data_IF_379208688849
#
_entry.id   IF_379208688849
#
_cell.length_a   1.000
_cell.length_b   1.000
_cell.length_c   1.000
_cell.angle_alpha   90.00
_cell.angle_beta   90.00
_cell.angle_gamma   90.00
#
_symmetry.space_group_name_H-M   'P 1'
#
loop_
_entity.id
_entity.type
_entity.pdbx_description
1 polymer ?
#
# COMPACT_ATOMS: atom_id res chain seq x y z
N UNK A 1 -13.71 3.60 -17.21
CA UNK A 1 -13.31 2.61 -16.19
C UNK A 1 -15.14 1.70 -16.01
N UNK A 2 -15.33 1.29 -16.67
CA UNK A 2 -16.93 1.12 -17.27
C UNK A 2 -16.90 -0.66 -16.85
N UNK A 3 -15.80 -1.08 -17.16
CA UNK A 3 -15.37 -2.34 -16.36
C UNK A 3 -14.02 -2.62 -15.80
N UNK A 4 -13.90 -2.95 -14.86
CA UNK A 4 -12.35 -3.82 -14.31
C UNK A 4 -11.67 -4.45 -15.11
N UNK A 5 -10.57 -4.15 -15.63
CA UNK A 5 -10.04 -5.12 -16.37
C UNK A 5 -9.39 -5.83 -15.51
N UNK A 6 -9.12 -7.10 -15.78
CA UNK A 6 -8.51 -8.52 -15.24
C UNK A 6 -7.09 -8.23 -15.01
N UNK A 7 -6.40 -7.79 -15.10
CA UNK A 7 -5.31 -7.52 -15.00
C UNK A 7 -4.93 -6.58 -13.82
N UNK A 8 -5.30 -5.51 -13.74
CA UNK A 8 -6.02 -4.27 -12.63
C UNK A 8 -6.53 -5.27 -11.21
N UNK A 9 -7.33 -6.23 -11.69
CA UNK A 9 -7.78 -7.05 -10.43
C UNK A 9 -6.47 -8.03 -9.69
N UNK A 10 -5.84 -8.39 -10.79
CA UNK A 10 -4.97 -9.57 -10.21
C UNK A 10 -3.64 -8.60 -9.77
N UNK A 11 -3.29 -7.52 -10.13
CA UNK A 11 -2.57 -6.84 -9.22
C UNK A 11 -2.98 -6.50 -8.06
N UNK A 12 -3.78 -6.02 -7.84
CA UNK A 12 -4.09 -6.21 -6.36
C UNK A 12 -3.78 -7.17 -5.31
N UNK A 13 -4.49 -8.13 -5.94
CA UNK A 13 -4.85 -9.67 -4.96
C UNK A 13 -2.92 -9.55 -5.39
N UNK A 14 -2.30 -9.73 -6.15
CA UNK A 14 -0.89 -9.98 -5.56
C UNK A 14 -0.18 -9.25 -4.99
N UNK A 15 -0.47 -7.87 -4.18
CA UNK A 15 0.13 -7.22 -3.75
C UNK A 15 -0.79 -7.64 -2.20
N UNK A 16 -2.21 -7.66 -2.06
CA UNK A 16 -2.51 -7.68 -1.04
C UNK A 16 -3.55 -9.09 -0.59
N UNK A 17 -3.21 -9.65 -1.63
CA UNK A 17 -3.64 -11.17 -1.24
C UNK A 17 -5.28 -11.66 -1.88
N UNK A 18 -5.88 -12.78 -2.16
CA UNK A 18 -6.93 -13.42 -2.52
C UNK A 18 -8.20 -12.51 -2.71
N UNK A 19 -8.19 -12.08 -0.95
CA UNK A 19 -9.25 -11.45 -0.29
C UNK A 19 -9.91 -10.44 -0.81
N UNK A 20 -8.61 -9.73 -1.85
CA UNK A 20 -8.83 -8.81 -2.97
C UNK A 20 -9.91 -8.57 -3.35
N UNK A 21 -10.18 -9.97 -4.11
CA UNK A 21 -10.60 -10.38 -5.35
C UNK A 21 -12.04 -9.89 -4.86
N UNK A 22 -12.99 -9.12 -6.33
CA UNK A 22 -13.97 -8.77 -6.05
C UNK A 22 -14.20 -7.36 -4.98
N UNK A 23 -12.78 -6.58 -4.85
CA UNK A 23 -13.25 -5.47 -4.05
C UNK A 23 -13.26 -4.56 -4.57
N UNK A 24 -13.74 -4.46 -6.14
CA UNK A 24 -13.81 -3.23 -6.13
C UNK A 24 -15.87 -3.17 -6.53
N UNK A 25 -16.30 -4.36 -6.52
CA UNK A 25 -17.66 -4.54 -6.06
C UNK A 25 -18.18 -4.27 -4.60
N UNK A 26 -17.76 -4.59 -3.70
CA UNK A 26 -17.62 -4.64 -2.14
C UNK A 26 -17.66 -3.60 -1.43
N UNK A 27 -17.91 -3.40 -0.12
CA UNK A 27 -18.62 -2.12 0.99
C UNK A 27 -19.78 -1.64 0.38
N UNK A 28 -20.32 -0.85 1.14
CA UNK A 28 -21.81 0.09 1.23
C UNK A 28 -21.76 0.63 0.22
N UNK A 29 -23.02 0.50 -0.15
CA UNK A 29 -23.44 1.45 -1.39
C UNK A 29 -23.19 2.33 -1.76
N UNK A 30 -23.29 3.08 -0.68
CA UNK A 30 -22.58 4.51 -0.60
C UNK A 30 -21.11 4.79 -0.71
N UNK A 31 -20.53 4.09 -0.51
CA UNK A 31 -19.08 4.04 -0.51
C UNK A 31 -18.46 3.03 -1.79
N UNK A 32 -19.08 2.55 -1.67
CA UNK A 32 -18.91 1.64 -3.19
C UNK A 32 -17.96 2.05 -4.16
N UNK A 33 -18.45 3.37 -5.19
CA UNK A 33 -17.53 3.83 -5.57
C UNK A 33 -16.22 4.28 -5.52
N UNK A 34 -15.65 4.35 -4.25
CA UNK A 34 -14.75 4.72 -3.97
C UNK A 34 -13.98 3.09 -3.84
N UNK A 35 -14.19 2.06 -3.59
CA UNK A 35 -13.42 1.13 -3.63
C UNK A 35 -13.40 0.80 -5.44
N UNK A 36 -14.06 1.33 -6.28
CA UNK A 36 -13.75 1.17 -7.73
C UNK A 36 -12.41 1.95 -8.08
N UNK A 37 -12.82 3.17 -7.39
CA UNK A 37 -11.83 4.20 -8.05
C UNK A 37 -10.53 3.38 -7.57
N UNK A 38 -10.19 2.82 -6.61
CA UNK A 38 -9.24 2.56 -5.65
C UNK A 38 -8.43 1.67 -6.77
N UNK A 39 -9.33 0.51 -6.88
CA UNK A 39 -9.30 -0.55 -7.77
C UNK A 39 -8.70 -0.19 -9.50
N UNK A 40 -9.67 0.89 -10.38
CA UNK A 40 -9.25 1.32 -11.11
C UNK A 40 -7.84 1.90 -11.42
N UNK A 41 -8.19 3.14 -10.63
CA UNK A 41 -6.94 4.37 -10.31
C UNK A 41 -5.98 4.07 -10.03
N UNK A 42 -5.79 3.46 -8.33
CA UNK A 42 -4.47 2.81 -8.27
C UNK A 42 -4.09 1.94 -8.24
N UNK A 43 -4.72 0.73 -8.16
CA UNK A 43 -3.95 -0.34 -8.67
C UNK A 43 -4.10 -0.82 -10.27
N UNK A 44 -5.02 -0.62 -10.99
CA UNK A 44 -5.02 -0.14 -12.25
C UNK A 44 -4.14 0.29 -13.51
N UNK A 45 -4.43 1.99 -12.98
CA UNK A 45 -3.42 2.97 -13.73
C UNK A 45 -1.96 3.03 -13.78
N UNK A 46 -1.89 3.12 -12.24
CA UNK A 46 -0.90 3.26 -11.78
C UNK A 46 -0.23 2.04 -11.04
N UNK A 47 -0.10 1.28 -10.67
CA UNK A 47 0.41 0.02 -10.25
C UNK A 47 0.85 -0.74 -11.53
N UNK A 48 0.21 -0.53 -12.50
CA UNK A 48 0.45 -1.20 -13.73
C UNK A 48 1.37 -0.86 -14.90
N UNK A 49 1.54 0.55 -14.57
CA UNK A 49 2.19 1.13 -15.41
C UNK A 49 3.46 0.89 -15.27
N UNK A 50 4.34 1.60 -16.41
CA UNK A 50 6.11 0.37 -16.13
C UNK A 50 6.75 1.45 -15.41
N UNK A 51 8.14 1.74 -15.77
CA UNK A 51 9.20 1.78 -14.90
C UNK A 51 9.37 1.38 -13.47
N UNK A 52 8.63 1.88 -12.41
CA UNK A 52 9.22 0.78 -11.02
C UNK A 52 8.52 -0.16 -11.13
N UNK A 53 8.79 -1.27 -10.70
CA UNK A 53 8.46 -2.61 -10.25
C UNK A 53 7.60 -2.41 -9.00
N UNK A 54 6.57 -3.39 -8.43
CA UNK A 54 5.58 -3.46 -7.74
C UNK A 54 6.50 -3.53 -6.17
N UNK A 55 7.70 -4.11 -6.39
CA UNK A 55 8.48 -3.83 -4.78
C UNK A 55 8.85 -2.31 -4.80
N UNK A 56 9.30 -1.82 -5.88
CA UNK A 56 9.81 -0.40 -5.80
C UNK A 56 8.45 0.61 -5.37
N UNK A 57 7.56 0.98 -6.23
CA UNK A 57 6.00 1.13 -6.11
C UNK A 57 5.78 0.74 -4.29
N UNK A 58 5.39 -0.49 -4.10
CA UNK A 58 5.19 -0.13 -2.42
C UNK A 58 6.07 0.27 -1.31
N UNK A 59 7.55 0.35 -1.72
CA UNK A 59 8.45 1.43 -1.03
C UNK A 59 7.89 2.59 -1.27
N UNK A 60 8.00 3.20 -2.12
CA UNK A 60 7.52 4.68 -2.39
C UNK A 60 6.32 4.98 -1.75
N UNK A 61 4.90 4.17 -1.77
CA UNK A 61 3.86 4.19 -0.95
C UNK A 61 4.14 3.80 0.39
N UNK A 62 4.92 3.20 0.85
CA UNK A 62 5.14 3.49 2.33
C UNK A 62 5.64 5.05 3.20
N UNK A 63 6.65 5.07 1.86
CA UNK A 63 7.47 6.76 2.51
C UNK A 63 6.63 7.74 2.46
N UNK A 64 5.64 7.77 1.33
CA UNK A 64 4.50 8.90 1.28
C UNK A 64 3.24 8.69 2.65
N UNK A 65 2.86 7.57 3.07
CA UNK A 65 1.97 7.19 3.80
C UNK A 65 2.78 7.43 5.15
N UNK A 66 3.90 7.18 5.08
CA UNK A 66 5.12 7.72 6.89
C UNK A 66 4.88 9.50 6.74
N UNK A 67 5.45 10.18 5.70
CA UNK A 67 5.50 11.37 5.59
C UNK A 67 3.95 12.20 5.69
N UNK A 68 2.86 11.44 5.00
CA UNK A 68 1.46 12.04 5.32
C UNK A 68 1.29 11.85 6.70
N UNK A 69 1.09 11.02 7.11
CA UNK A 69 1.05 10.61 9.16
C UNK A 69 -0.93 10.71 8.99
N UNK A 70 -1.37 9.94 10.04
CA UNK A 70 -2.67 10.38 9.89
C UNK A 70 -3.75 8.84 9.38
N UNK A 71 -2.68 8.03 8.84
CA UNK A 71 -3.26 7.25 8.26
C UNK A 71 -2.66 5.46 8.49
N UNK A 72 -2.42 5.64 9.80
CA UNK A 72 -1.81 3.98 10.67
C UNK A 72 -2.85 3.14 9.90
N UNK A 73 -3.54 3.02 9.60
CA UNK A 73 -4.48 1.69 9.12
C UNK A 73 -3.82 1.46 7.70
N UNK A 74 -3.57 2.13 6.84
CA UNK A 74 -3.25 2.30 5.52
C UNK A 74 -1.63 1.79 5.73
N UNK A 75 -0.61 2.53 6.57
CA UNK A 75 0.53 2.82 6.34
C UNK A 75 0.87 1.23 7.07
N UNK A 76 -0.01 0.37 7.97
CA UNK A 76 0.04 -0.81 8.07
C UNK A 76 -0.39 -1.89 7.27
N UNK A 77 -0.98 -1.81 6.67
CA UNK A 77 -2.02 -2.55 5.34
C UNK A 77 -0.34 -2.88 3.83
N UNK A 78 0.05 -1.36 4.20
CA UNK A 78 1.20 -1.16 2.99
C UNK A 78 2.22 -1.94 3.46
N UNK A 79 2.98 -1.77 4.91
CA UNK A 79 3.90 -2.21 5.64
C UNK A 79 3.83 -3.97 5.12
N UNK A 80 2.67 -4.54 5.15
CA UNK A 80 2.55 -5.83 4.85
C UNK A 80 2.48 -6.08 3.54
N UNK A 81 2.26 -4.92 2.77
CA UNK A 81 1.75 -5.10 1.61
C UNK A 81 3.58 -5.43 0.73
N UNK A 82 4.21 -4.68 1.81
CA UNK A 82 6.02 -4.71 1.16
C UNK A 82 6.57 -5.55 1.26
N UNK A 83 6.25 -6.21 2.94
CA UNK A 83 7.21 -7.47 3.07
C UNK A 83 6.32 -9.10 1.95
N UNK A 84 5.64 -9.04 1.44
CA UNK A 84 4.57 -9.79 0.65
C UNK A 84 5.56 -9.49 -0.66
N UNK A 85 5.80 -8.60 -1.16
CA UNK A 85 6.75 -8.34 -2.22
C UNK A 85 7.89 -8.82 -2.04
N UNK A 86 8.43 -9.24 -0.83
CA UNK A 86 9.79 -9.41 -0.93
C UNK A 86 10.99 -8.18 0.34
N UNK A 87 10.13 -6.85 0.15
CA UNK A 87 10.68 -5.91 1.15
C UNK A 87 10.66 -6.39 2.71
N UNK A 88 11.54 -6.71 3.20
CA UNK A 88 11.85 -7.08 4.61
C UNK A 88 11.77 -5.85 5.63
N UNK A 89 11.29 -6.63 7.46
CA UNK A 89 10.85 -5.39 7.56
C UNK A 89 12.57 -4.92 8.45
N UNK A 90 13.75 -5.24 8.08
CA UNK A 90 14.74 -5.00 8.13
C UNK A 90 15.18 -3.55 7.27
N UNK A 91 15.03 -3.82 5.66
CA UNK A 91 14.94 -2.98 4.70
C UNK A 91 13.96 -1.63 5.11
N UNK A 92 12.39 -2.48 5.22
CA UNK A 92 11.52 -0.90 5.60
C UNK A 92 12.09 0.09 6.84
N UNK A 93 12.46 -0.17 7.97
CA UNK A 93 13.23 0.50 8.79
C UNK A 93 14.28 1.38 7.97
N UNK A 94 14.73 0.45 7.52
CA UNK A 94 16.36 1.08 6.99
C UNK A 94 15.62 2.26 5.92
N UNK A 95 14.64 2.08 4.81
CA UNK A 95 14.10 2.88 4.51
C UNK A 95 13.53 4.16 5.12
N UNK A 96 12.51 4.15 6.17
CA UNK A 96 12.01 4.99 7.02
C UNK A 96 13.35 5.92 7.55
N UNK A 97 14.04 5.18 8.28
CA UNK A 97 15.14 5.97 8.87
C UNK A 97 15.85 6.60 7.80
N UNK A 98 15.75 6.81 6.13
CA UNK A 98 16.49 7.54 5.74
C UNK A 98 15.18 8.67 5.32
N UNK A 99 14.41 8.42 5.85
CA UNK A 99 13.02 9.74 5.50
C UNK A 99 13.11 10.50 6.79
N UNK A 100 13.96 9.87 8.02
CA UNK A 100 13.51 11.15 9.45
C UNK A 100 14.20 12.42 9.40
N UNK A 101 15.06 12.70 8.46
CA UNK A 101 15.62 13.41 7.97
C UNK A 101 14.34 15.23 7.43
N UNK A 102 13.69 14.20 7.13
CA UNK A 102 12.50 15.06 6.10
C UNK A 102 11.12 15.11 6.95
N UNK A 103 11.35 14.18 7.71
CA UNK A 103 9.48 13.92 8.07
C UNK A 103 9.61 13.42 9.69
N UNK A 104 10.80 13.76 10.49
CA UNK A 104 10.82 14.19 11.86
C UNK A 104 10.79 12.85 12.35
N UNK A 105 10.58 13.08 13.71
CA UNK A 105 10.78 11.81 15.03
C UNK A 105 9.52 11.27 14.97
N UNK A 106 8.10 11.81 14.81
CA UNK A 106 7.39 11.43 15.43
C UNK A 106 6.44 10.85 14.61
N UNK A 107 6.60 11.27 12.83
CA UNK A 107 6.48 10.07 11.56
C UNK A 107 6.92 9.35 11.63
N UNK A 108 8.36 9.35 12.02
CA UNK A 108 9.44 8.32 11.98
C UNK A 108 9.07 6.91 12.86
N UNK A 109 8.75 7.45 14.27
CA UNK A 109 8.37 6.69 15.23
C UNK A 109 7.06 5.87 15.05
N UNK A 110 6.28 6.59 14.38
CA UNK A 110 4.62 5.94 13.83
C UNK A 110 4.81 5.21 13.11
N UNK A 111 5.93 5.31 12.21
CA UNK A 111 5.84 4.47 10.80
C UNK A 111 6.40 3.28 11.45
N UNK A 112 7.24 2.88 11.97
CA UNK A 112 8.02 2.00 12.78
C UNK A 112 7.04 1.13 13.59
N UNK A 113 6.30 1.96 14.54
CA UNK A 113 4.88 1.24 15.04
C UNK A 113 4.03 0.12 14.01
N UNK A 114 3.91 0.70 13.17
CA UNK A 114 2.93 0.08 11.98
C UNK A 114 3.47 -0.55 11.36
N UNK A 115 5.31 -1.06 10.81
CA UNK A 115 5.56 -1.71 10.82
C UNK A 115 5.99 -2.95 11.31
N UNK A 116 6.23 -2.56 12.47
CA UNK A 116 5.77 -3.52 13.64
C UNK A 116 4.83 -4.55 13.72
N UNK A 117 3.67 -3.69 13.79
CA UNK A 117 2.33 -4.08 14.01
C UNK A 117 1.86 -5.25 12.83
N UNK A 118 2.70 -4.98 11.60
CA UNK A 118 2.41 -5.58 10.18
C UNK A 118 2.86 -7.40 10.29
N UNK A 119 4.00 -6.97 11.19
CA UNK A 119 4.77 -8.23 11.24
C UNK A 119 3.57 -9.16 12.25
N UNK A 120 2.91 -8.84 12.95
CA UNK A 120 2.15 -9.51 14.05
C UNK A 120 1.40 -9.66 13.04
N UNK A 121 0.51 -8.91 12.17
CA UNK A 121 -0.97 -9.67 11.77
C UNK A 121 -0.30 -10.83 10.88
#
# INVERSE_FOLDING_TARGET
YLTLRPEFEARQVEIFGENMRGFAQSGPEETRHINKWLADNCFGDYYTRGGLDTREREMVTLCFLAAQGGCEPQLTAHAKANMAVGNEKAFLIAVVSQCMPYIGYPRTLNAIRCIDEAVKG
#
